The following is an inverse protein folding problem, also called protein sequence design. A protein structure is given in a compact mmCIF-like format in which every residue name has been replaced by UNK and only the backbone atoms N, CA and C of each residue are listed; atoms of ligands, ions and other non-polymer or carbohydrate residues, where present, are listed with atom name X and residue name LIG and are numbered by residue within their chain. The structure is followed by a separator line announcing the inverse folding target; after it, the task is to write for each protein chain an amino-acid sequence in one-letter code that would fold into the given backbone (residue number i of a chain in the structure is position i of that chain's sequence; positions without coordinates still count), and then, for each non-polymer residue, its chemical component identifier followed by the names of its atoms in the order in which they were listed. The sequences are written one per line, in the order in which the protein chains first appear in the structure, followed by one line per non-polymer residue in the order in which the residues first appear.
data_IF_953557396327
#
_entry.id   IF_953557396327
#
_cell.length_a   1.000
_cell.length_b   1.000
_cell.length_c   1.000
_cell.angle_alpha   90.00
_cell.angle_beta   90.00
_cell.angle_gamma   90.00
#
_symmetry.space_group_name_H-M   'P 1'
#
loop_
_entity.id
_entity.type
_entity.pdbx_description
1 polymer ?
#
# COMPACT_ATOMS: atom_id res chain seq x y z
N UNK A 1 -13.68 12.85 14.78
CA UNK A 1 -12.69 12.18 14.98
C UNK A 1 -12.50 10.58 14.02
N UNK A 2 -11.76 10.85 12.76
CA UNK A 2 -11.44 9.58 11.73
C UNK A 2 -10.71 8.72 12.59
N UNK A 3 -10.92 7.79 12.36
CA UNK A 3 -10.42 6.77 12.95
C UNK A 3 -8.79 6.69 13.06
N UNK A 4 -7.91 6.82 12.27
CA UNK A 4 -6.44 7.40 11.99
C UNK A 4 -6.51 8.14 13.68
N UNK A 5 -6.65 9.37 14.07
CA UNK A 5 -6.94 10.00 15.08
C UNK A 5 -6.90 9.51 16.69
N UNK A 6 -8.15 8.29 16.01
CA UNK A 6 -8.76 7.69 17.46
C UNK A 6 -7.55 7.01 17.62
N UNK A 7 -6.94 6.16 16.97
CA UNK A 7 -6.24 5.20 16.90
C UNK A 7 -5.09 5.44 17.65
N UNK A 8 -4.53 6.53 17.32
CA UNK A 8 -3.21 7.48 17.58
C UNK A 8 -3.39 8.18 19.06
N UNK A 9 -5.00 9.15 19.69
CA UNK A 9 -4.98 9.14 20.83
C UNK A 9 -4.88 7.72 21.64
N UNK A 10 -5.58 6.65 20.99
CA UNK A 10 -5.64 5.50 22.13
C UNK A 10 -4.05 4.99 22.93
N UNK A 11 -3.01 5.01 21.60
CA UNK A 11 -2.15 4.74 21.58
C UNK A 11 -1.05 6.02 22.75
N UNK A 12 -0.86 7.13 22.44
CA UNK A 12 -0.59 7.89 23.58
C UNK A 12 -1.15 8.11 24.83
N UNK A 13 -2.47 7.46 24.89
CA UNK A 13 -3.36 8.01 26.48
C UNK A 13 -2.91 6.61 27.13
N UNK A 14 -2.93 5.43 26.81
CA UNK A 14 -1.94 4.40 27.11
C UNK A 14 -0.18 4.84 27.93
N UNK A 15 0.28 5.37 26.85
CA UNK A 15 1.45 5.78 27.08
C UNK A 15 1.39 7.08 28.69
N UNK A 16 0.68 8.05 28.13
CA UNK A 16 0.34 8.65 29.59
C UNK A 16 0.20 7.93 30.97
N UNK A 17 -1.28 7.48 30.80
CA UNK A 17 -1.29 6.97 31.80
C UNK A 17 -0.49 5.89 32.76
N UNK A 18 0.68 4.94 32.06
CA UNK A 18 1.36 4.72 32.35
C UNK A 18 2.56 5.51 32.54
N UNK A 19 2.91 6.44 32.31
CA UNK A 19 4.38 7.40 32.51
C UNK A 19 4.23 8.46 34.19
N UNK A 20 2.16 8.35 34.26
CA UNK A 20 1.85 8.81 35.26
C UNK A 20 1.64 7.77 36.50
N UNK A 21 2.06 6.24 36.28
CA UNK A 21 2.31 4.93 37.26
C UNK A 21 3.49 5.41 37.63
N UNK A 22 4.04 5.86 36.70
CA UNK A 22 5.74 6.05 36.95
C UNK A 22 6.55 4.70 36.40
N UNK A 23 5.63 4.16 35.38
CA UNK A 23 6.16 2.58 34.45
C UNK A 23 6.84 3.10 33.18
N UNK A 24 8.25 3.96 33.32
CA UNK A 24 8.66 4.63 32.32
C UNK A 24 9.65 3.25 31.33
N UNK A 25 10.24 2.85 32.13
CA UNK A 25 11.11 1.89 31.63
C UNK A 25 9.58 0.56 31.16
N UNK A 26 8.73 0.08 31.07
CA UNK A 26 7.97 -0.46 30.53
C UNK A 26 7.31 0.42 29.27
N UNK A 27 6.88 1.45 29.25
CA UNK A 27 6.56 2.14 28.41
C UNK A 27 7.99 1.72 26.71
N UNK A 28 9.24 2.30 27.29
CA UNK A 28 10.36 2.26 26.28
C UNK A 28 10.50 0.52 26.15
N UNK A 29 10.42 -0.22 27.18
CA UNK A 29 10.71 -1.56 26.87
C UNK A 29 9.35 -2.12 25.44
N UNK A 30 8.09 -1.49 25.36
CA UNK A 30 6.91 -1.70 24.84
C UNK A 30 7.49 -1.62 23.64
N UNK A 31 7.74 -0.20 23.47
CA UNK A 31 7.79 0.65 22.11
C UNK A 31 8.93 -0.36 21.35
N UNK A 32 9.90 -0.55 22.04
CA UNK A 32 11.29 -1.46 21.41
C UNK A 32 10.80 -2.69 20.92
N UNK A 33 10.12 -3.29 21.69
CA UNK A 33 9.52 -5.13 21.19
C UNK A 33 8.46 -4.82 20.34
N UNK A 34 7.96 -4.18 20.44
CA UNK A 34 7.29 -3.73 18.91
C UNK A 34 7.47 -3.48 17.65
N UNK A 35 8.59 -2.67 17.92
CA UNK A 35 9.30 -1.57 16.85
C UNK A 35 10.00 -2.57 16.17
N UNK A 36 10.80 -3.60 16.92
CA UNK A 36 11.56 -4.36 16.55
C UNK A 36 10.74 -5.62 15.87
N UNK A 37 9.59 -6.02 15.98
CA UNK A 37 8.85 -6.82 15.68
C UNK A 37 7.93 -6.39 14.18
N UNK A 38 7.96 -5.34 13.95
CA UNK A 38 7.62 -4.69 12.82
C UNK A 38 8.85 -4.75 12.04
N UNK A 39 10.20 -4.41 12.10
CA UNK A 39 11.09 -4.08 11.47
C UNK A 39 11.46 -5.70 10.48
N UNK A 40 11.13 -6.58 11.88
CA UNK A 40 11.32 -7.78 11.17
C UNK A 40 10.40 -8.43 10.29
N UNK A 41 9.17 -7.86 10.30
CA UNK A 41 7.75 -8.09 9.67
C UNK A 41 8.31 -7.58 8.37
N UNK A 42 9.10 -6.23 8.31
CA UNK A 42 9.21 -5.93 7.15
C UNK A 42 10.34 -6.28 6.03
N UNK A 43 11.23 -6.86 6.68
CA UNK A 43 12.66 -7.84 6.04
C UNK A 43 12.20 -8.85 5.66
N UNK A 44 11.09 -9.58 5.88
CA UNK A 44 10.44 -10.86 5.27
C UNK A 44 9.64 -10.88 3.75
N UNK A 45 9.22 -9.37 3.34
CA UNK A 45 8.20 -8.98 2.76
C UNK A 45 9.12 -8.58 1.22
N UNK A 46 9.96 -8.16 1.24
CA UNK A 46 11.06 -8.18 0.32
C UNK A 46 10.52 -8.34 -1.05
N UNK A 47 10.53 -7.47 -1.87
CA UNK A 47 10.71 -7.86 -3.39
C UNK A 47 9.11 -7.86 -4.30
N UNK A 48 8.34 -7.48 -2.93
CA UNK A 48 6.78 -8.11 -3.58
C UNK A 48 5.67 -6.39 -3.46
N UNK A 49 6.29 -5.25 -3.30
CA UNK A 49 5.56 -3.73 -3.25
C UNK A 49 4.83 -4.32 -4.68
N UNK A 50 5.37 -4.08 -5.53
CA UNK A 50 4.37 -3.46 -7.15
C UNK A 50 3.38 -5.04 -7.14
N UNK A 51 3.42 -6.44 -7.17
CA UNK A 51 2.50 -7.01 -6.92
C UNK A 51 1.23 -6.88 -5.83
N UNK A 52 1.28 -6.70 -4.95
CA UNK A 52 0.98 -6.81 -3.38
C UNK A 52 0.29 -5.62 -3.37
N UNK A 53 0.71 -4.18 -4.04
CA UNK A 53 -0.32 -2.89 -4.01
C UNK A 53 -1.40 -3.30 -5.04
N UNK A 54 -0.54 -4.02 -6.20
CA UNK A 54 -1.50 -4.18 -7.60
C UNK A 54 -2.25 -5.24 -7.15
N UNK A 55 -2.47 -6.19 -6.41
CA UNK A 55 -3.41 -6.91 -5.37
C UNK A 55 -4.71 -6.40 -5.07
N UNK A 56 -3.75 -5.45 -3.98
CA UNK A 56 -4.76 -4.49 -3.28
C UNK A 56 -5.63 -3.63 -3.62
N UNK A 57 -5.66 -3.05 -5.06
CA UNK A 57 -6.06 -2.41 -6.01
C UNK A 57 -7.15 -3.23 -6.79
N UNK A 58 -6.86 -4.73 -7.01
CA UNK A 58 -7.57 -5.33 -7.59
C UNK A 58 -8.77 -6.30 -6.41
N UNK A 59 -8.30 -6.31 -4.70
CA UNK A 59 -9.61 -6.76 -4.13
C UNK A 59 -10.40 -5.71 -3.96
N UNK A 60 -10.06 -4.12 -3.74
CA UNK A 60 -10.90 -3.36 -3.58
C UNK A 60 -11.67 -2.84 -4.79
N UNK A 61 -11.56 -3.38 -6.28
CA UNK A 61 -12.41 -3.16 -7.36
C UNK A 61 -13.61 -4.79 -6.96
N UNK A 62 -13.14 -5.48 -6.17
CA UNK A 62 -13.78 -6.80 -6.16
C UNK A 62 -15.20 -6.53 -5.19
N UNK A 63 -14.32 -5.79 -4.04
CA UNK A 63 -14.93 -5.82 -2.97
C UNK A 63 -16.13 -4.49 -3.45
N UNK A 64 -15.82 -3.63 -4.41
CA UNK A 64 -16.81 -2.78 -4.84
C UNK A 64 -17.75 -3.05 -5.80
N UNK A 65 -17.46 -4.45 -6.43
CA UNK A 65 -18.79 -5.08 -7.26
C UNK A 65 -18.12 -3.94 -8.64
N UNK A 66 -17.16 -3.82 -9.15
CA UNK A 66 -16.33 -2.94 -10.20
C UNK A 66 -15.50 -3.76 -11.07
N UNK A 67 -15.46 -3.43 -12.19
CA UNK A 67 -14.18 -3.41 -12.72
C UNK A 67 -12.66 -2.04 -13.02
N UNK A 68 -12.37 -2.41 -11.86
CA UNK A 68 -11.26 -0.63 -11.47
C UNK A 68 -10.28 -0.57 -12.45
N UNK A 69 -9.82 0.27 -11.86
CA UNK A 69 -8.34 1.14 -13.00
C UNK A 69 -7.06 1.14 -11.62
N UNK A 70 -6.41 0.56 -11.89
CA UNK A 70 -4.95 0.32 -11.10
C UNK A 70 -3.69 1.52 -11.69
N UNK A 71 -3.79 2.55 -10.86
CA UNK A 71 -2.27 3.58 -11.47
C UNK A 71 -1.39 3.35 -10.73
N UNK A 72 -0.26 3.14 -11.40
CA UNK A 72 1.79 3.48 -10.77
C UNK A 72 2.34 4.70 -11.91
N UNK A 73 2.41 5.54 -10.27
CA UNK A 73 3.22 6.65 -11.02
C UNK A 73 4.53 6.77 -10.25
N UNK A 74 5.66 6.88 -11.16
CA UNK A 74 6.97 7.19 -10.26
C UNK A 74 7.64 8.20 -10.59
N UNK A 75 7.06 9.31 -9.30
CA UNK A 75 7.65 11.04 -9.81
C UNK A 75 9.61 10.84 -8.99
N UNK A 76 9.98 11.92 -8.95
CA UNK A 76 11.53 12.48 -8.36
C UNK A 76 10.95 11.68 -7.34
N UNK A 77 10.17 11.83 -6.21
CA UNK A 77 10.68 11.78 -4.90
C UNK A 77 9.48 10.55 -4.30
N UNK A 78 8.92 9.93 -5.37
CA UNK A 78 8.10 8.95 -4.62
C UNK A 78 7.57 8.13 -5.86
N UNK A 79 6.86 7.20 -5.73
CA UNK A 79 5.65 6.00 -5.99
C UNK A 79 4.68 6.34 -5.38
N UNK A 80 3.44 6.78 -6.37
CA UNK A 80 2.65 7.17 -6.42
C UNK A 80 1.35 5.63 -6.47
N UNK A 81 0.05 5.19 -6.07
CA UNK A 81 -0.47 4.10 -6.53
C UNK A 81 -1.64 4.57 -6.01
N UNK A 82 -2.82 4.46 -7.37
CA UNK A 82 -4.09 4.41 -7.22
C UNK A 82 -4.69 3.71 -7.95
N UNK A 83 -6.17 3.44 -7.04
CA UNK A 83 -7.23 2.66 -7.73
C UNK A 83 -8.49 3.47 -7.24
N UNK A 84 -9.33 3.18 -8.18
CA UNK A 84 -11.11 3.21 -7.89
C UNK A 84 -11.94 2.24 -7.36
N UNK A 85 -11.34 1.47 -6.69
CA UNK A 85 -12.30 0.45 -6.05
C UNK A 85 -13.00 1.14 -4.44
N UNK A 86 -13.66 0.29 -3.84
CA UNK A 86 -13.70 0.17 -2.85
C UNK A 86 -13.48 1.27 -1.69
N UNK A 87 -12.21 1.65 -2.02
CA UNK A 87 -11.45 2.94 -1.10
C UNK A 87 -10.59 1.93 -0.16
N UNK A 88 -10.24 2.82 0.82
CA UNK A 88 -9.48 2.73 1.97
C UNK A 88 -10.60 3.40 3.25
N UNK A 89 -10.74 2.14 4.10
CA UNK A 89 -12.38 2.34 5.25
C UNK A 89 -11.24 1.74 6.51
N UNK A 90 -12.25 2.24 7.77
CA UNK A 90 -11.88 1.92 8.88
C UNK A 90 -11.22 0.49 9.35
N UNK A 91 -11.55 -0.77 8.34
CA UNK A 91 -11.02 -1.86 8.57
C UNK A 91 -9.78 -1.82 8.13
N UNK A 92 -9.42 -1.59 7.09
CA UNK A 92 -8.02 -1.32 6.36
C UNK A 92 -6.73 -0.69 7.10
N UNK A 93 -7.31 0.57 7.96
CA UNK A 93 -6.50 1.31 8.59
C UNK A 93 -6.27 0.43 9.70
N UNK A 94 -7.75 -0.23 10.13
CA UNK A 94 -7.14 -0.75 11.72
C UNK A 94 -6.05 -2.30 11.67
N UNK A 95 -6.10 -2.67 10.09
CA UNK A 95 -5.36 -3.75 9.92
C UNK A 95 -3.93 -3.75 9.66
N UNK A 96 -3.66 -2.27 8.98
CA UNK A 96 -2.03 -1.75 9.20
C UNK A 96 -1.85 -1.84 10.27
N UNK A 97 -2.50 -1.34 11.27
CA UNK A 97 -2.25 -0.44 12.71
C UNK A 97 -2.17 -1.67 13.78
N UNK A 98 -2.80 -2.75 13.41
CA UNK A 98 -2.94 -3.92 14.13
C UNK A 98 -1.42 -5.03 13.77
N UNK A 99 -0.53 -4.38 12.69
CA UNK A 99 0.93 -4.70 12.77
C UNK A 99 2.03 -4.22 13.50
N UNK A 100 1.56 -3.05 13.87
CA UNK A 100 2.85 -2.57 14.98
C UNK A 100 2.17 -2.29 16.73
N UNK A 101 0.87 -3.05 16.82
CA UNK A 101 0.16 -3.43 18.00
C UNK A 101 0.66 -4.76 18.31
N UNK A 102 0.74 -5.65 17.72
CA UNK A 102 1.51 -6.90 17.82
C UNK A 102 3.15 -6.96 18.67
N UNK A 103 3.36 -7.36 19.56
CA UNK A 103 4.58 -8.00 19.52
C UNK A 103 4.80 -9.86 18.98
N UNK A 104 3.78 -10.04 18.69
CA UNK A 104 3.81 -11.24 18.12
C UNK A 104 4.62 -12.14 16.77
N UNK A 105 5.79 -12.43 16.65
CA UNK A 105 6.39 -12.47 15.73
C UNK A 105 5.86 -13.56 14.50
N UNK A 106 6.38 -13.15 12.74
CA UNK A 106 5.65 -13.72 11.73
C UNK A 106 5.00 -14.84 11.99
N UNK A 107 3.90 -15.02 12.11
CA UNK A 107 3.17 -15.96 12.37
C UNK A 107 1.86 -16.22 12.58
N UNK A 108 1.49 -15.53 13.96
CA UNK A 108 0.45 -15.81 14.37
C UNK A 108 -0.73 -14.75 13.66
N UNK A 109 -0.46 -14.04 12.75
CA UNK A 109 -1.51 -12.78 12.08
C UNK A 109 -1.91 -13.42 10.91
N UNK A 110 -3.18 -14.59 11.05
CA UNK A 110 -3.85 -15.11 10.44
C UNK A 110 -4.51 -14.25 9.83
N UNK A 111 -4.61 -14.48 8.46
CA UNK A 111 -5.64 -13.86 7.19
C UNK A 111 -6.41 -12.63 7.53
N UNK A 112 -5.82 -11.30 7.11
CA UNK A 112 -6.88 -10.15 7.21
C UNK A 112 -6.04 -9.51 5.73
N UNK A 113 -7.09 -8.82 5.09
CA UNK A 113 -6.66 -7.92 3.93
C UNK A 113 -5.93 -6.59 4.52
N UNK A 114 -4.50 -6.27 4.08
CA UNK A 114 -3.62 -5.55 4.51
C UNK A 114 -2.19 -5.99 4.61
N UNK A 115 -2.11 -7.09 4.22
CA UNK A 115 -0.52 -7.72 3.64
C UNK A 115 0.26 -6.96 2.91
N UNK A 116 0.02 -6.46 1.85
CA UNK A 116 0.21 -5.99 0.69
C UNK A 116 1.36 -4.43 1.51
N UNK A 117 0.61 -3.78 2.34
CA UNK A 117 1.56 -2.85 3.20
C UNK A 117 2.85 -2.88 3.75
N UNK A 118 3.02 -4.25 4.15
CA UNK A 118 4.21 -4.97 4.98
C UNK A 118 5.44 -4.68 4.19
N UNK A 119 5.64 -4.79 2.75
CA UNK A 119 6.43 -4.63 2.04
C UNK A 119 6.99 -3.10 0.87
N UNK A 120 5.93 -2.35 1.14
CA UNK A 120 6.39 -0.86 0.71
C UNK A 120 7.47 -0.42 1.88
N UNK A 121 7.32 -0.97 2.91
CA UNK A 121 8.78 -0.58 3.86
C UNK A 121 10.44 -0.92 3.34
N UNK A 122 10.07 -1.40 2.19
CA UNK A 122 11.07 -1.53 1.15
C UNK A 122 11.61 -0.16 0.86
N UNK A 123 10.99 0.83 0.10
CA UNK A 123 11.33 2.00 -0.70
C UNK A 123 10.89 2.84 0.41
N UNK A 124 10.39 3.16 1.15
CA UNK A 124 9.66 4.38 2.12
C UNK A 124 9.48 4.11 3.87
N UNK A 125 9.97 4.83 4.74
CA UNK A 125 9.98 5.08 5.73
C UNK A 125 8.94 5.56 6.29
N UNK A 126 7.99 6.30 5.22
CA UNK A 126 6.52 7.42 5.22
C UNK A 126 5.69 7.23 4.44
N UNK A 127 4.88 5.91 4.48
CA UNK A 127 3.84 5.69 3.80
C UNK A 127 2.33 6.80 3.74
N UNK A 128 1.98 7.02 3.42
CA UNK A 128 1.12 8.31 2.93
C UNK A 128 -0.18 7.28 2.25
N UNK A 129 -1.41 7.52 2.79
CA UNK A 129 -2.71 6.86 2.47
C UNK A 129 -3.62 7.91 2.52
N UNK A 130 -4.37 8.57 1.24
CA UNK A 130 -5.09 9.55 0.67
C UNK A 130 -6.51 8.44 0.19
N UNK A 131 -7.63 9.23 0.91
CA UNK A 131 -9.24 7.98 1.03
C UNK A 131 -9.95 9.26 0.97
N UNK A 132 -11.23 9.24 0.23
CA UNK A 132 -12.66 9.68 0.74
C UNK A 132 -12.58 9.81 2.33
N UNK A 133 -12.38 8.64 3.09
CA UNK A 133 -12.93 8.15 4.16
C UNK A 133 -12.19 8.54 4.93
N UNK A 134 -10.82 8.51 5.11
CA UNK A 134 -9.53 8.91 5.97
C UNK A 134 -8.36 8.73 5.11
N UNK A 135 -7.88 9.65 5.46
CA UNK A 135 -6.00 10.00 5.12
C UNK A 135 -5.37 9.96 5.98
N UNK A 136 -4.20 9.60 5.94
CA UNK A 136 -3.57 9.35 7.32
C UNK A 136 -2.00 8.79 6.74
N UNK A 137 -0.87 9.12 7.08
CA UNK A 137 0.38 8.73 7.38
C UNK A 137 1.21 7.86 8.37
N UNK A 138 2.41 7.14 7.86
CA UNK A 138 3.39 6.71 9.41
C UNK A 138 4.34 7.51 9.01
N UNK A 139 4.91 8.25 10.21
CA UNK A 139 6.05 9.29 10.42
C UNK A 139 7.02 8.68 11.44
N UNK A 140 8.07 7.81 11.54
CA UNK A 140 8.72 7.43 11.89
C UNK A 140 9.39 8.58 13.49
N UNK A 141 9.75 9.70 12.16
CA UNK A 141 10.19 10.83 12.89
C UNK A 141 9.79 11.38 14.12
N UNK A 142 7.99 12.06 13.64
CA UNK A 142 7.45 12.77 14.14
C UNK A 142 6.97 12.12 15.12
N UNK A 143 7.01 10.45 15.28
CA UNK A 143 6.31 9.63 16.28
C UNK A 143 7.85 10.04 17.55
N UNK A 144 9.32 9.91 16.76
CA UNK A 144 9.99 9.52 18.02
C UNK A 144 9.98 11.27 18.67
N UNK A 145 9.79 12.07 17.80
CA UNK A 145 9.55 13.64 18.15
C UNK A 145 8.48 13.69 19.16
N UNK A 146 7.15 13.47 19.00
CA UNK A 146 5.87 13.81 19.95
C UNK A 146 6.50 12.52 21.30
N UNK A 147 6.96 11.14 21.23
CA UNK A 147 7.76 10.37 22.38
C UNK A 147 8.84 11.02 23.32
N UNK A 148 9.37 11.32 22.67
CA UNK A 148 10.83 12.45 22.80
C UNK A 148 10.46 13.52 24.09
N UNK A 149 8.95 14.61 23.59
CA UNK A 149 8.20 15.62 24.35
C UNK A 149 7.77 14.81 25.45
N UNK A 150 7.04 13.92 25.04
CA UNK A 150 6.37 13.21 26.48
C UNK A 150 7.52 12.40 27.82
N UNK A 151 8.19 12.09 27.13
CA UNK A 151 8.95 10.82 27.81
C UNK A 151 10.44 11.90 28.15
N UNK A 152 10.99 12.92 27.86
CA UNK A 152 11.89 14.06 28.00
C UNK A 152 13.38 13.42 27.26
N UNK A 153 13.68 12.22 27.28
CA UNK A 153 14.63 11.33 26.93
C UNK A 153 14.31 10.36 26.34
N UNK A 154 15.45 9.89 25.26
CA UNK A 154 15.10 8.61 24.70
C UNK A 154 16.33 8.15 24.45
N UNK A 155 16.37 6.70 24.53
CA UNK A 155 17.29 5.73 24.23
C UNK A 155 18.14 6.47 22.67
N UNK A 156 19.50 6.19 22.42
CA UNK A 156 19.69 6.61 20.87
C UNK A 156 18.91 5.63 19.88
N UNK A 157 19.14 4.76 20.46
CA UNK A 157 19.06 3.30 19.26
C UNK A 157 17.30 2.84 19.77
N UNK A 158 16.56 3.67 20.41
CA UNK A 158 14.91 3.00 20.85
C UNK A 158 14.30 3.12 19.78
N UNK A 159 14.02 2.00 19.34
CA UNK A 159 12.76 1.46 18.23
C UNK A 159 11.49 1.47 18.62
N UNK A 160 10.84 2.02 17.54
CA UNK A 160 9.27 2.41 18.00
C UNK A 160 8.13 1.53 16.82
N UNK A 161 7.00 1.29 16.85
CA UNK A 161 5.77 0.39 15.98
C UNK A 161 5.09 1.51 15.36
N UNK A 162 5.91 2.23 14.48
CA UNK A 162 5.41 3.20 13.68
C UNK A 162 3.94 2.79 13.13
N UNK A 163 3.67 1.90 12.91
CA UNK A 163 2.18 1.52 12.01
C UNK A 163 1.27 1.70 13.26
N UNK A 164 1.81 1.67 14.24
CA UNK A 164 0.71 1.77 15.57
C UNK A 164 -0.03 3.43 15.88
N UNK A 165 1.06 3.90 14.87
CA UNK A 165 0.39 5.78 14.94
C UNK A 165 0.20 6.09 13.62
N UNK A 166 -0.19 5.85 13.52
CA UNK A 166 -0.81 6.73 12.52
C UNK A 166 -1.56 8.40 12.48
N UNK A 167 -0.45 9.04 11.57
CA UNK A 167 -0.90 10.56 11.58
C UNK A 167 -1.98 11.02 10.86
N UNK A 168 -2.69 11.94 10.70
CA UNK A 168 -3.47 12.51 9.06
C UNK A 168 -2.58 13.39 8.66
N UNK A 169 -2.61 13.38 7.26
CA UNK A 169 -2.10 13.36 6.47
C UNK A 169 -2.33 14.58 6.05
N UNK A 170 -1.77 15.77 6.12
CA UNK A 170 -1.69 17.26 5.46
C UNK A 170 -1.35 17.63 4.12
N UNK A 171 -1.78 18.96 3.34
CA UNK A 171 -1.17 19.38 2.24
C UNK A 171 0.02 19.35 1.97
N UNK A 172 0.68 19.58 2.71
CA UNK A 172 2.42 19.86 3.36
C UNK A 172 3.43 18.77 3.18
N UNK A 173 2.56 17.42 4.01
CA UNK A 173 2.99 16.21 3.72
C UNK A 173 3.18 15.86 2.74
N UNK A 174 2.36 16.08 1.67
CA UNK A 174 2.65 15.60 0.61
C UNK A 174 3.17 16.29 -0.53
N UNK A 175 4.60 17.49 -0.50
CA UNK A 175 4.92 18.08 -1.03
C UNK A 175 4.71 18.31 -2.36
N UNK A 176 5.94 18.12 -3.18
CA UNK A 176 5.66 18.15 -4.32
C UNK A 176 4.90 17.48 -5.65
N UNK A 177 4.10 16.27 -4.42
CA UNK A 177 3.43 15.40 -5.38
C UNK A 177 1.96 15.58 -4.65
N UNK A 178 1.47 16.88 -4.32
CA UNK A 178 0.18 17.26 -3.84
C UNK A 178 -0.62 17.60 -4.62
N UNK A 179 0.02 18.06 -6.10
CA UNK A 179 -0.87 18.25 -7.40
C UNK A 179 -1.03 16.91 -7.87
N UNK A 180 -0.27 16.14 -8.00
CA UNK A 180 -0.58 14.96 -8.83
C UNK A 180 -1.94 14.08 -7.69
N UNK A 181 -1.76 13.59 -6.37
CA UNK A 181 -2.49 13.26 -5.49
C UNK A 181 -3.78 14.31 -6.00
N UNK A 182 -3.97 15.61 -6.09
CA UNK A 182 -5.07 16.22 -6.21
C UNK A 182 -5.70 15.88 -7.40
N UNK A 183 -4.97 15.35 -8.31
CA UNK A 183 -5.55 15.04 -9.88
C UNK A 183 -6.00 13.92 -10.34
N UNK A 184 -5.40 13.35 -9.08
CA UNK A 184 -5.79 11.65 -9.51
C UNK A 184 -7.12 11.46 -8.61
N UNK A 185 -7.71 12.52 -7.44
CA UNK A 185 -8.45 12.44 -6.82
C UNK A 185 -10.17 12.91 -7.79
N UNK A 186 -9.34 14.11 -8.69
CA UNK A 186 -10.43 14.64 -9.60
C UNK A 186 -10.78 13.65 -10.79
N UNK A 187 -9.82 12.83 -10.79
CA UNK A 187 -10.11 11.93 -12.06
C UNK A 187 -10.81 10.84 -11.59
N UNK A 188 -11.09 10.61 -10.41
CA UNK A 188 -12.03 9.45 -9.81
C UNK A 188 -11.48 8.46 -8.76
N UNK A 189 -10.13 8.59 -8.84
CA UNK A 189 -9.63 7.70 -7.77
C UNK A 189 -9.59 7.90 -6.50
N UNK A 190 -10.03 6.52 -5.62
CA UNK A 190 -10.37 6.67 -4.06
C UNK A 190 -9.40 6.40 -3.14
N UNK A 191 -8.77 5.70 -3.68
CA UNK A 191 -7.53 5.42 -3.05
C UNK A 191 -6.12 5.92 -3.67
N UNK A 192 -5.28 6.50 -2.82
CA UNK A 192 -4.21 7.15 -3.60
C UNK A 192 -3.07 7.00 -2.27
N UNK A 193 -2.25 6.06 -2.54
CA UNK A 193 -0.85 5.43 -1.57
C UNK A 193 0.12 5.84 -2.24
N UNK A 194 0.72 7.22 -1.49
CA UNK A 194 2.33 7.46 -1.49
C UNK A 194 3.56 7.47 -0.36
N UNK A 195 4.32 6.83 -1.57
CA UNK A 195 5.50 6.11 -1.20
C UNK A 195 6.54 7.29 -1.17
N UNK A 196 6.52 7.97 -0.66
CA UNK A 196 8.19 8.78 -0.71
C UNK A 196 9.03 7.97 -0.15
N UNK A 197 10.07 8.33 -1.38
CA UNK A 197 11.08 7.23 -1.10
C UNK A 197 12.25 7.67 -0.35
N UNK A 198 12.29 6.58 0.89
CA UNK A 198 13.44 6.96 1.71
C UNK A 198 15.10 7.12 1.30
N UNK A 199 15.66 7.25 2.26
CA UNK A 199 17.58 7.94 1.68
C UNK A 199 17.99 6.26 1.98
N UNK A 200 18.73 6.53 0.73
CA UNK A 200 19.16 5.45 0.02
C UNK A 200 18.52 4.04 -0.93
N UNK A 201 17.46 5.21 -0.86
CA UNK A 201 16.67 3.98 -2.04
C UNK A 201 16.81 4.56 -3.24
N UNK A 202 17.60 4.32 -4.20
CA UNK A 202 17.74 5.12 -5.86
C UNK A 202 16.38 4.85 -6.32
N UNK A 203 15.88 5.80 -6.89
CA UNK A 203 14.50 6.07 -8.00
C UNK A 203 14.94 4.94 -9.00
N UNK A 204 15.88 4.75 -9.97
CA UNK A 204 16.44 3.82 -10.99
C UNK A 204 16.14 2.65 -10.73
N UNK A 205 16.45 2.22 -9.08
CA UNK A 205 16.48 0.88 -8.92
C UNK A 205 14.68 0.58 -8.49
N UNK A 206 13.75 1.37 -7.95
CA UNK A 206 12.79 1.60 -8.09
C UNK A 206 12.07 1.27 -9.08
N UNK A 207 12.14 2.31 -10.14
CA UNK A 207 11.83 2.43 -11.73
C UNK A 207 12.12 0.30 -12.60
N UNK A 208 13.29 0.01 -11.55
CA UNK A 208 13.89 -0.94 -12.77
C UNK A 208 12.76 -2.04 -11.99
N UNK A 209 12.86 -2.12 -10.99
CA UNK A 209 11.94 -3.23 -10.17
C UNK A 209 10.20 -3.13 -10.25
N UNK A 210 9.30 -1.97 -10.71
CA UNK A 210 8.24 -1.97 -11.15
C UNK A 210 8.20 -2.13 -13.13
N UNK A 211 9.70 -2.12 -13.39
CA UNK A 211 9.25 -2.76 -14.89
C UNK A 211 9.41 -4.35 -14.97
N UNK A 212 10.03 -4.61 -14.17
CA UNK A 212 10.22 -5.47 -14.09
C UNK A 212 9.00 -6.94 -13.82
N UNK A 213 8.14 -6.40 -12.44
CA UNK A 213 7.65 -6.58 -12.20
C UNK A 213 5.75 -6.72 -12.47
N UNK A 214 5.26 -4.95 -13.09
CA UNK A 214 4.35 -5.12 -13.49
C UNK A 214 4.07 -4.91 -14.77
N UNK A 215 3.54 -6.00 -15.75
CA UNK A 215 3.32 -6.55 -16.98
C UNK A 215 1.80 -6.24 -17.32
N UNK A 216 1.49 -5.74 -18.45
CA UNK A 216 0.19 -5.85 -19.10
C UNK A 216 -0.49 -6.83 -18.69
N UNK A 217 0.40 -8.10 -19.21
CA UNK A 217 -0.69 -9.56 -19.16
C UNK A 217 -0.61 -10.13 -17.86
N UNK A 218 -0.33 -8.93 -16.68
CA UNK A 218 -0.96 -9.18 -15.40
C UNK A 218 -2.60 -9.03 -15.38
N UNK A 219 -3.27 -7.89 -16.14
CA UNK A 219 -4.75 -7.86 -16.31
C UNK A 219 -5.30 -9.42 -16.63
N UNK A 220 -4.55 -10.21 -16.84
CA UNK A 220 -5.38 -11.72 -17.43
C UNK A 220 -5.42 -12.36 -15.96
N UNK A 221 -4.99 -12.03 -15.14
CA UNK A 221 -5.29 -12.80 -13.99
C UNK A 221 -5.97 -11.78 -12.76
N UNK A 222 -6.30 -10.61 -12.65
CA UNK A 222 -6.52 -10.03 -12.33
C UNK A 222 -8.17 -9.36 -12.31
N UNK A 223 -9.43 -10.24 -11.70
CA UNK A 223 -10.77 -10.22 -12.21
C UNK A 223 -11.06 -9.15 -11.90
N UNK A 224 -10.66 -7.97 -10.93
CA UNK A 224 -10.75 -6.45 -10.31
C UNK A 224 -10.52 -6.27 -11.31
N UNK A 225 -9.82 -5.72 -12.38
CA UNK A 225 -9.13 -4.56 -12.96
C UNK A 225 -9.36 -4.63 -14.44
N UNK A 226 -9.32 -3.85 -14.69
CA UNK A 226 -9.35 -3.63 -16.72
C UNK A 226 -8.52 -2.59 -16.95
N UNK A 227 -7.98 -1.87 -16.22
CA UNK A 227 -7.07 -1.15 -16.52
C UNK A 227 -5.71 -0.95 -16.02
N UNK A 228 -4.36 -0.76 -16.52
CA UNK A 228 -3.74 -0.82 -15.47
C UNK A 228 -2.70 0.37 -16.22
N UNK A 229 -2.21 1.06 -15.05
CA UNK A 229 -1.37 2.41 -16.13
C UNK A 229 0.47 2.16 -15.09
N UNK A 230 1.24 2.12 -15.84
CA UNK A 230 2.61 2.17 -15.30
C UNK A 230 3.46 3.79 -16.05
N UNK A 231 3.67 4.78 -15.19
CA UNK A 231 4.42 6.27 -15.13
C UNK A 231 5.48 6.19 -14.72
N UNK A 232 6.53 7.17 -15.19
CA UNK A 232 7.36 7.69 -14.92
C UNK A 232 8.95 6.90 -14.67
N UNK A 233 8.67 5.63 -15.67
CA UNK A 233 9.60 4.34 -15.49
C UNK A 233 10.18 4.66 -17.27
N UNK A 234 11.35 4.15 -17.55
CA UNK A 234 12.22 3.93 -19.10
C UNK A 234 11.17 3.22 -19.92
N UNK A 235 10.18 2.19 -19.46
CA UNK A 235 9.36 1.68 -19.93
C UNK A 235 7.92 1.83 -19.57
N UNK A 236 6.95 2.92 -19.57
CA UNK A 236 5.89 3.34 -19.21
C UNK A 236 4.95 2.16 -20.47
N UNK A 237 3.86 2.03 -19.69
CA UNK A 237 2.54 1.57 -20.35
C UNK A 237 1.18 1.73 -19.96
N UNK A 238 0.44 1.96 -21.28
CA UNK A 238 -1.51 2.15 -20.44
C UNK A 238 -1.34 0.26 -21.14
N UNK A 239 -2.60 -0.62 -20.18
CA UNK A 239 -2.95 -1.72 -20.45
C UNK A 239 -4.14 -1.56 -20.47
N UNK A 240 -5.07 -2.02 -20.99
CA UNK A 240 -6.66 -2.22 -21.12
C UNK A 240 -6.89 -3.87 -21.68
N UNK A 241 -8.12 -4.09 -20.84
CA UNK A 241 -9.04 -5.68 -21.29
C UNK A 241 -10.21 -5.34 -21.49
N UNK A 242 -10.92 -6.11 -22.61
CA UNK A 242 -12.23 -5.71 -22.49
C UNK A 242 -12.40 -7.76 -22.22
N UNK A 243 -13.49 -7.93 -21.52
CA UNK A 243 -13.90 -9.17 -20.94
C UNK A 243 -15.56 -9.60 -21.18
N UNK A 244 -15.75 -10.79 -22.10
CA UNK A 244 -16.85 -11.33 -22.82
C UNK A 244 -16.92 -12.85 -22.21
N UNK A 245 -18.28 -13.28 -21.31
CA UNK A 245 -18.34 -14.20 -21.16
C UNK A 245 -18.54 -14.67 -22.82
N UNK A 246 -17.95 -16.57 -23.29
CA UNK A 246 -17.73 -17.25 -23.93
C UNK A 246 -18.25 -19.16 -23.22
N UNK A 247 -19.58 -19.33 -23.74
CA UNK A 247 -19.31 -21.02 -22.99
C UNK A 247 -19.19 -21.23 -21.74
N UNK A 248 -18.69 -20.40 -21.31
CA UNK A 248 -18.07 -21.29 -19.53
C UNK A 248 -17.28 -20.60 -19.45
N UNK A 249 -16.51 -19.84 -20.44
CA UNK A 249 -14.80 -19.39 -20.68
C UNK A 249 -15.15 -17.78 -20.26
N UNK A 250 -13.86 -17.02 -20.11
CA UNK A 250 -14.02 -15.78 -20.43
C UNK A 250 -13.28 -15.21 -21.39
N UNK A 251 -13.23 -15.04 -22.59
CA UNK A 251 -12.47 -14.38 -23.55
C UNK A 251 -12.74 -12.61 -23.03
N UNK A 252 -11.25 -12.76 -23.02
CA UNK A 252 -10.36 -11.47 -22.76
C UNK A 252 -9.64 -10.81 -24.14
N UNK A 253 -9.98 -9.63 -24.52
CA UNK A 253 -9.01 -8.79 -25.58
C UNK A 253 -7.85 -7.79 -24.44
N UNK A 254 -6.79 -8.05 -24.60
CA UNK A 254 -5.61 -7.53 -24.35
C UNK A 254 -5.16 -6.44 -25.17
N UNK A 255 -5.50 -5.19 -25.17
CA UNK A 255 -4.55 -4.16 -25.39
C UNK A 255 -3.23 -3.20 -24.60
N UNK A 256 -2.41 -3.56 -25.20
CA UNK A 256 -1.18 -2.70 -24.54
C UNK A 256 -0.57 -1.65 -25.73
N UNK A 257 -0.66 -0.49 -25.23
CA UNK A 257 -0.32 0.75 -26.65
C UNK A 257 -0.21 0.35 -27.84
N UNK A 258 -1.49 -0.34 -28.36
CA UNK A 258 -1.88 -0.63 -29.66
C UNK A 258 -1.34 -2.18 -30.08
N UNK A 259 -0.38 -2.53 -28.99
CA UNK A 259 -0.69 -4.52 -29.30
C UNK A 259 -2.05 -4.85 -28.86
N UNK A 260 -2.56 -6.08 -29.89
CA UNK A 260 -3.47 -6.04 -29.47
C UNK A 260 -3.50 -8.14 -29.38
N UNK A 261 -3.63 -8.35 -28.18
CA UNK A 261 -3.81 -9.97 -27.92
C UNK A 261 -4.99 -10.45 -27.45
N UNK A 262 -5.42 -11.62 -27.94
CA UNK A 262 -6.51 -12.44 -27.54
C UNK A 262 -6.35 -13.60 -26.78
N UNK A 263 -7.24 -13.92 -26.03
CA UNK A 263 -7.16 -14.46 -24.65
C UNK A 263 -8.56 -15.49 -24.50
N UNK A 264 -8.63 -16.78 -24.22
CA UNK A 264 -9.55 -17.73 -23.78
C UNK A 264 -9.02 -18.06 -22.05
N UNK A 265 -9.82 -17.54 -21.27
CA UNK A 265 -9.49 -17.73 -20.13
C UNK A 265 -10.55 -18.79 -19.47
N UNK A 266 -9.80 -19.98 -19.10
CA UNK A 266 -10.79 -21.08 -19.07
C UNK A 266 -10.64 -21.40 -17.23
N UNK A 267 -11.71 -21.56 -16.46
CA UNK A 267 -12.11 -21.62 -15.55
C UNK A 267 -11.65 -22.96 -14.67
N UNK A 268 -10.70 -23.45 -14.13
CA UNK A 268 -10.26 -24.65 -13.60
C UNK A 268 -11.08 -24.56 -11.57
N UNK A 269 -11.00 -25.20 -11.20
CA UNK A 269 -11.45 -25.44 -9.80
C UNK A 269 -9.79 -25.53 -8.96
N UNK A 270 -9.81 -24.00 -8.70
CA UNK A 270 -8.73 -23.72 -7.89
C UNK A 270 -7.82 -22.51 -8.82
N UNK A 271 -7.87 -22.45 -9.72
CA UNK A 271 -6.85 -21.58 -10.32
C UNK A 271 -7.28 -21.42 -11.85
N UNK A 272 -7.21 -20.37 -12.09
CA UNK A 272 -8.25 -19.87 -13.92
C UNK A 272 -6.33 -19.95 -14.66
N UNK A 273 -6.39 -20.60 -15.77
CA UNK A 273 -5.78 -20.56 -16.77
C UNK A 273 -5.78 -19.71 -17.93
N UNK A 274 -5.35 -18.67 -18.73
CA UNK A 274 -5.07 -17.94 -19.79
C UNK A 274 -4.57 -18.70 -20.90
N UNK A 275 -5.23 -19.02 -22.51
CA UNK A 275 -4.71 -19.69 -23.40
C UNK A 275 -4.67 -18.03 -24.46
N UNK A 276 -3.68 -18.21 -24.81
CA UNK A 276 -3.61 -17.41 -26.09
C UNK A 276 -4.30 -18.26 -27.16
N UNK A 277 -5.12 -17.04 -27.75
CA UNK A 277 -5.56 -17.02 -29.18
C UNK A 277 -4.83 -16.82 -29.90
N UNK A 278 -4.78 -15.49 -29.99
CA UNK A 278 -3.44 -14.69 -30.83
C UNK A 278 -3.06 -13.58 -31.06
N UNK A 279 -2.72 -12.98 -32.21
CA UNK A 279 -2.23 -11.57 -31.79
C UNK A 279 -2.32 -10.67 -33.63
N UNK A 280 -3.50 -9.63 -33.12
CA UNK A 280 -3.64 -9.12 -34.38
C UNK A 280 -2.87 -8.09 -34.39
N UNK A 281 -2.20 -7.39 -35.44
CA UNK A 281 -1.18 -6.55 -35.97
C UNK A 281 -1.57 -5.62 -36.89
#
# INVERSE_FOLDING_TARGET
MDLATRLREEEFAAIRVQLEGGLRENILKSLDERGGAQELVRQQYSGRYPFELLQNANDAAVDAGIRGRAYFLLTDSALIVADDGSGFGDRQVDAICSLGRSSKGPGTAVGHKGLGFKSVGEITDRPQVVSAQTSFQFDGERLRREVLELLRTLPAEQRFPVYAFPFPVADVDLGSDAAQVRRLQAEGFRTIIRLPLRDGVDRKTVAAHLVENLRPRLLLFLPGIDRLDLHGTRSDFTATVVRREDGGAEHVVLDAGGEVEEWLILPQRGNSRPRRLGTAG
#
